data_IF_194132852761
#
_entry.id   IF_194132852761
#
_cell.length_a   1.000
_cell.length_b   1.000
_cell.length_c   1.000
_cell.angle_alpha   90.00
_cell.angle_beta   90.00
_cell.angle_gamma   90.00
#
_symmetry.space_group_name_H-M   'P 1'
#
loop_
_entity.id
_entity.type
_entity.pdbx_description
1 polymer ?
#
# COMPACT_ATOMS: atom_id res chain seq x y z
N UNK A 1 4.80 -8.58 12.35
CA UNK A 1 6.44 -9.35 12.48
C UNK A 1 6.30 -9.08 10.83
N UNK A 2 7.35 -8.94 9.83
CA UNK A 2 7.27 -8.47 8.52
C UNK A 2 8.06 -10.36 7.82
N UNK A 3 6.94 -10.92 6.71
CA UNK A 3 7.20 -12.20 6.00
C UNK A 3 8.71 -12.38 5.66
N UNK A 4 10.03 -11.28 5.54
CA UNK A 4 11.69 -11.24 5.55
C UNK A 4 12.05 -12.10 7.05
N UNK A 5 11.44 -11.38 8.03
CA UNK A 5 12.51 -11.52 9.10
C UNK A 5 11.73 -13.61 9.31
N UNK A 6 10.76 -14.11 8.80
CA UNK A 6 10.22 -15.80 8.65
C UNK A 6 11.19 -16.48 8.17
N UNK A 7 11.59 -15.38 6.61
CA UNK A 7 12.38 -16.29 5.64
C UNK A 7 13.87 -16.39 6.16
N UNK A 8 14.10 -15.03 6.73
CA UNK A 8 15.83 -15.58 7.08
C UNK A 8 15.56 -16.38 8.27
N UNK A 9 14.92 -16.84 9.59
CA UNK A 9 14.69 -17.47 10.24
C UNK A 9 14.54 -19.39 9.53
N UNK A 10 13.78 -19.20 8.67
CA UNK A 10 13.86 -20.47 7.65
C UNK A 10 15.16 -20.53 7.12
N UNK A 11 15.73 -19.79 6.73
CA UNK A 11 17.06 -20.08 5.92
C UNK A 11 17.99 -20.55 7.01
N UNK A 12 18.28 -19.80 7.76
CA UNK A 12 19.10 -19.85 9.45
C UNK A 12 18.87 -21.57 9.78
N UNK A 13 17.61 -21.93 9.74
CA UNK A 13 17.58 -23.55 10.45
C UNK A 13 17.66 -24.14 9.56
N UNK A 14 17.30 -23.81 8.03
CA UNK A 14 18.06 -25.09 6.84
C UNK A 14 18.91 -25.38 6.79
N UNK A 15 20.04 -23.97 6.98
CA UNK A 15 21.43 -24.21 7.25
C UNK A 15 22.05 -25.17 8.27
N UNK A 16 21.57 -24.83 9.69
CA UNK A 16 21.61 -25.85 10.66
C UNK A 16 21.01 -27.42 10.28
N UNK A 17 20.30 -27.69 10.23
CA UNK A 17 19.47 -28.78 9.59
C UNK A 17 20.45 -29.81 8.22
N UNK A 18 21.29 -29.09 7.70
CA UNK A 18 22.17 -29.20 6.65
C UNK A 18 23.39 -29.75 7.28
N UNK A 19 24.23 -29.01 8.37
CA UNK A 19 24.73 -29.44 9.49
C UNK A 19 25.22 -30.20 10.22
N UNK A 20 23.81 -30.40 11.34
CA UNK A 20 23.20 -31.54 11.61
C UNK A 20 23.31 -33.06 11.10
N UNK A 21 22.40 -33.01 9.66
CA UNK A 21 22.52 -34.32 8.78
C UNK A 21 24.05 -34.54 8.59
N UNK A 22 25.10 -33.44 8.47
CA UNK A 22 26.39 -33.97 8.06
C UNK A 22 27.33 -35.50 9.24
N UNK A 23 26.76 -34.02 10.47
CA UNK A 23 27.37 -33.85 12.11
C UNK A 23 26.49 -35.38 12.36
N UNK A 24 25.55 -36.26 11.34
CA UNK A 24 24.61 -37.35 12.17
C UNK A 24 23.75 -37.24 13.04
N UNK A 25 23.55 -35.96 13.05
CA UNK A 25 22.95 -35.81 14.76
C UNK A 25 21.48 -36.01 14.56
N UNK A 26 20.87 -37.33 14.27
CA UNK A 26 19.40 -37.26 14.30
C UNK A 26 18.32 -37.12 14.48
N UNK A 27 18.32 -36.59 16.34
CA UNK A 27 17.14 -36.04 16.97
C UNK A 27 17.17 -34.94 17.11
N UNK A 28 18.82 -34.07 16.76
CA UNK A 28 18.43 -32.78 16.57
C UNK A 28 17.72 -32.15 15.14
N UNK A 29 18.46 -32.96 14.29
CA UNK A 29 17.51 -33.19 12.80
C UNK A 29 16.26 -33.02 12.79
N UNK A 30 15.78 -34.03 13.48
CA UNK A 30 14.15 -34.18 13.32
C UNK A 30 13.62 -32.58 14.19
N UNK A 31 14.22 -32.28 15.35
CA UNK A 31 13.47 -31.03 15.74
C UNK A 31 13.83 -30.20 14.96
N UNK A 32 15.00 -29.60 14.16
CA UNK A 32 14.91 -28.35 13.16
C UNK A 32 14.13 -28.70 12.53
N UNK A 33 13.92 -29.95 11.47
CA UNK A 33 12.81 -30.19 10.74
C UNK A 33 11.55 -29.86 10.43
N UNK A 34 11.02 -30.50 12.17
CA UNK A 34 9.77 -29.90 13.04
C UNK A 34 9.49 -28.38 12.42
N UNK A 35 10.51 -27.38 13.27
CA UNK A 35 10.62 -25.99 13.46
C UNK A 35 10.70 -25.60 11.87
N UNK A 36 11.31 -25.83 10.97
CA UNK A 36 11.28 -25.64 9.31
C UNK A 36 9.71 -26.32 9.32
N UNK A 37 9.28 -27.66 9.27
CA UNK A 37 7.45 -27.44 8.73
C UNK A 37 6.97 -26.14 9.48
N UNK A 38 6.86 -25.87 10.73
CA UNK A 38 5.99 -24.62 11.43
C UNK A 38 6.27 -23.58 10.76
N UNK A 39 7.79 -23.18 10.60
CA UNK A 39 7.80 -21.74 9.70
C UNK A 39 7.43 -21.57 8.12
N UNK A 40 7.63 -22.80 7.94
CA UNK A 40 6.91 -22.89 6.45
C UNK A 40 5.35 -22.97 6.07
N UNK A 41 4.83 -22.98 7.48
CA UNK A 41 3.66 -23.55 7.67
C UNK A 41 3.26 -21.86 7.46
N UNK A 42 3.80 -21.30 8.49
CA UNK A 42 3.82 -19.51 8.96
C UNK A 42 3.55 -18.70 7.86
N UNK A 43 4.84 -19.13 7.11
CA UNK A 43 5.13 -18.03 5.58
C UNK A 43 3.90 -18.21 4.37
N UNK A 44 3.54 -19.52 4.88
CA UNK A 44 2.26 -19.91 3.51
C UNK A 44 1.13 -18.91 4.25
N UNK A 45 0.49 -19.14 5.48
CA UNK A 45 -0.02 -18.38 5.85
C UNK A 45 -0.99 -17.15 6.15
N UNK A 46 0.63 -16.84 5.93
CA UNK A 46 1.10 -15.13 6.02
C UNK A 46 0.64 -14.93 4.53
N UNK A 47 1.22 -15.61 3.79
CA UNK A 47 0.76 -15.45 2.06
C UNK A 47 -0.61 -15.18 1.47
N UNK A 48 -1.36 -16.03 2.25
CA UNK A 48 -3.23 -16.62 2.13
C UNK A 48 -4.03 -15.38 2.58
N UNK A 49 -3.65 -15.25 3.93
CA UNK A 49 -4.04 -13.82 4.58
C UNK A 49 -3.74 -12.42 3.58
N UNK A 50 -2.55 -12.29 3.50
CA UNK A 50 -2.29 -11.17 2.35
C UNK A 50 -3.19 -11.40 1.54
N UNK A 51 -3.20 -12.22 0.37
CA UNK A 51 -3.78 -12.25 -0.79
C UNK A 51 -5.27 -12.17 -0.18
N UNK A 52 -5.68 -12.52 0.36
CA UNK A 52 -7.08 -12.55 0.96
C UNK A 52 -7.35 -10.96 1.27
N UNK A 53 -6.82 -10.52 2.47
CA UNK A 53 -6.77 -9.35 2.48
C UNK A 53 -6.88 -8.62 1.25
N UNK A 54 -5.81 -8.37 0.05
CA UNK A 54 -5.84 -7.56 -1.14
C UNK A 54 -6.94 -7.96 -2.03
N UNK A 55 -7.91 -8.95 -2.16
CA UNK A 55 -8.59 -9.59 -3.18
C UNK A 55 -9.69 -8.77 -1.85
N UNK A 56 -9.80 -8.77 -1.25
CA UNK A 56 -11.05 -7.80 -0.17
C UNK A 56 -10.76 -6.32 -0.75
N UNK A 57 -9.75 -5.68 -0.68
CA UNK A 57 -9.67 -4.09 -0.87
C UNK A 57 -10.32 -3.85 -2.18
N UNK A 58 -9.89 -4.89 -3.12
CA UNK A 58 -10.13 -4.56 -4.87
C UNK A 58 -11.89 -4.74 -5.03
N UNK A 59 -12.33 -5.51 -4.31
CA UNK A 59 -13.59 -5.79 -4.70
C UNK A 59 -14.80 -5.57 -3.50
N UNK A 60 -14.27 -5.30 -2.28
CA UNK A 60 -15.67 -5.00 -1.66
C UNK A 60 -15.52 -2.99 -1.10
N UNK A 61 -13.88 -2.79 -1.42
CA UNK A 61 -13.78 -1.47 -0.81
C UNK A 61 -13.58 -0.52 -1.95
N UNK A 62 -13.77 -1.50 -3.54
CA UNK A 62 -12.91 -0.14 -4.66
C UNK A 62 -11.85 0.89 -4.60
N UNK A 63 -11.22 -0.20 -3.19
CA UNK A 63 -9.83 0.35 -3.54
C UNK A 63 -8.73 -0.56 -4.22
N UNK A 64 -8.06 -0.11 -4.80
CA UNK A 64 -7.59 -0.86 -5.75
C UNK A 64 -5.71 -0.91 -5.20
N UNK A 65 -6.25 -2.58 -5.92
CA UNK A 65 -3.84 -2.86 -5.45
C UNK A 65 -3.13 -2.17 -6.22
N UNK A 66 -2.31 -2.17 -5.78
CA UNK A 66 -0.85 -1.36 -6.49
C UNK A 66 -0.92 -1.65 -8.03
N UNK A 67 -1.09 -2.86 -8.66
CA UNK A 67 -1.32 -3.36 -9.77
C UNK A 67 -2.25 -2.87 -10.49
N UNK A 68 -3.79 -2.63 -9.98
CA UNK A 68 -4.57 -1.79 -10.72
C UNK A 68 -4.47 -0.60 -10.76
N UNK A 69 -4.04 0.08 -9.72
CA UNK A 69 -3.79 1.46 -9.42
C UNK A 69 -2.57 2.06 -10.61
N UNK A 70 -1.53 1.13 -10.96
CA UNK A 70 -0.98 1.45 -12.28
C UNK A 70 -1.27 1.43 -13.21
N UNK A 71 -2.62 0.44 -13.87
CA UNK A 71 -3.38 0.66 -15.02
C UNK A 71 -4.10 1.60 -14.88
N UNK A 72 -4.57 2.20 -13.82
CA UNK A 72 -5.51 3.54 -13.83
C UNK A 72 -4.14 4.67 -14.60
N UNK A 73 -3.01 4.63 -13.62
CA UNK A 73 -2.40 5.96 -13.75
C UNK A 73 -1.73 5.92 -14.91
N UNK A 74 -1.72 5.08 -15.88
CA UNK A 74 -1.51 4.81 -17.46
C UNK A 74 -2.55 4.95 -18.52
N UNK A 75 -3.62 4.69 -17.86
CA UNK A 75 -4.93 4.99 -18.80
C UNK A 75 -4.93 7.08 -18.29
N UNK A 76 -5.03 7.42 -17.38
CA UNK A 76 -4.79 8.89 -17.25
C UNK A 76 -3.76 9.99 -17.76
N UNK A 77 -3.00 9.19 -18.01
CA UNK A 77 -1.60 9.25 -18.77
C UNK A 77 -1.64 9.40 -20.20
N UNK A 78 -2.04 8.17 -20.63
CA UNK A 78 -2.47 8.54 -22.11
C UNK A 78 -3.64 9.61 -22.42
N UNK A 79 -4.55 9.81 -21.58
CA UNK A 79 -5.65 10.72 -21.18
C UNK A 79 -4.64 12.46 -21.74
N UNK A 80 -3.92 12.68 -20.86
CA UNK A 80 -3.18 13.57 -20.67
C UNK A 80 -2.20 13.88 -21.58
N UNK A 81 -1.57 13.33 -22.38
CA UNK A 81 -0.79 13.39 -23.62
C UNK A 81 -1.69 13.32 -24.59
N UNK A 82 -2.81 13.05 -24.75
CA UNK A 82 -3.70 12.74 -25.87
C UNK A 82 -4.59 14.41 -25.93
N UNK A 83 -4.10 15.28 -25.16
CA UNK A 83 -5.13 16.36 -24.59
C UNK A 83 -6.41 16.40 -23.95
N UNK A 84 -6.83 15.32 -23.43
CA UNK A 84 -8.50 15.32 -23.14
C UNK A 84 -8.28 15.77 -21.50
N UNK A 85 -7.14 15.93 -20.71
CA UNK A 85 -7.56 16.13 -19.46
C UNK A 85 -5.58 17.12 -19.44
N UNK A 86 -6.03 18.75 -18.77
CA UNK A 86 -5.30 19.61 -18.38
C UNK A 86 -4.15 19.14 -17.86
N UNK A 87 -4.30 18.55 -16.53
CA UNK A 87 -3.61 18.10 -15.83
C UNK A 87 -3.85 16.99 -14.77
N UNK A 88 -2.75 16.42 -14.07
CA UNK A 88 -3.73 15.26 -12.68
C UNK A 88 -2.21 15.40 -12.10
N UNK A 89 -2.37 15.05 -10.37
CA UNK A 89 -1.42 14.57 -9.19
C UNK A 89 -1.91 13.23 -8.52
N UNK A 90 -0.55 13.10 -8.09
CA UNK A 90 -0.41 11.94 -7.14
C UNK A 90 -0.66 12.13 -5.78
N UNK A 91 -1.36 12.39 -4.76
CA UNK A 91 -1.54 12.27 -3.23
C UNK A 91 -1.32 11.23 -2.88
N UNK A 92 -0.12 10.95 -1.87
CA UNK A 92 0.29 9.53 -0.88
C UNK A 92 -0.06 10.36 0.11
N UNK A 93 -0.96 9.65 1.10
CA UNK A 93 -1.86 10.04 2.37
C UNK A 93 -1.05 8.67 3.20
N UNK A 94 0.11 9.19 4.17
CA UNK A 94 0.48 8.14 5.08
C UNK A 94 -0.40 8.24 6.21
N UNK A 95 -1.09 7.27 6.83
CA UNK A 95 -2.05 7.13 8.19
C UNK A 95 -0.81 6.48 8.96
N UNK A 96 -1.11 7.66 10.37
CA UNK A 96 -0.26 7.14 11.13
C UNK A 96 -1.13 6.40 12.44
N UNK A 97 -1.76 5.01 11.76
CA UNK A 97 -2.45 4.25 12.25
C UNK A 97 -2.37 3.23 11.23
N UNK A 98 -2.30 1.77 11.68
CA UNK A 98 -1.90 0.79 10.74
C UNK A 98 -3.49 0.73 10.30
N UNK A 99 -4.04 1.72 9.59
CA UNK A 99 -5.55 1.51 8.75
C UNK A 99 -5.92 0.41 8.21
N UNK A 100 -6.83 -0.52 8.74
CA UNK A 100 -6.96 -2.13 7.91
C UNK A 100 -8.71 -2.12 7.55
N UNK A 101 -8.98 -3.11 7.03
CA UNK A 101 -10.18 -3.13 6.62
C UNK A 101 -11.22 -2.31 6.80
N UNK A 102 -12.40 -1.92 7.85
CA UNK A 102 -13.07 -1.21 8.04
C UNK A 102 -13.27 0.55 7.95
N UNK A 103 -12.01 0.97 8.49
CA UNK A 103 -11.27 2.51 8.82
C UNK A 103 -11.18 2.56 7.14
N UNK A 104 -9.94 1.98 6.83
CA UNK A 104 -10.02 2.53 5.56
C UNK A 104 -10.77 2.45 4.50
N UNK A 105 -12.28 1.51 4.11
CA UNK A 105 -13.07 1.32 3.68
C UNK A 105 -13.78 3.00 3.89
N UNK A 106 -14.22 3.60 5.41
CA UNK A 106 -14.58 4.30 5.48
C UNK A 106 -13.59 5.11 5.29
N UNK A 107 -12.93 5.51 5.04
CA UNK A 107 -11.87 6.58 4.57
C UNK A 107 -12.06 6.68 3.21
N UNK A 108 -12.15 5.36 2.09
CA UNK A 108 -11.93 5.54 0.72
C UNK A 108 -14.16 6.13 0.32
N UNK A 109 -14.24 5.51 1.06
CA UNK A 109 -15.91 6.24 0.87
C UNK A 109 -16.09 7.50 1.26
N UNK A 110 -15.60 8.12 2.21
CA UNK A 110 -15.59 9.76 2.60
C UNK A 110 -14.79 10.38 1.40
N UNK A 111 -13.91 10.07 1.11
CA UNK A 111 -13.05 10.48 -0.17
C UNK A 111 -13.25 10.82 -1.36
N UNK A 112 -13.99 9.62 -1.52
CA UNK A 112 -15.17 9.21 -3.14
C UNK A 112 -16.80 10.35 -3.36
N UNK A 113 -16.65 9.78 -1.84
CA UNK A 113 -18.73 10.77 -1.87
C UNK A 113 -18.32 12.39 -1.88
N UNK A 114 -17.58 12.50 -0.86
CA UNK A 114 -17.36 13.94 -0.88
C UNK A 114 -16.90 14.78 -1.53
N UNK A 115 -15.61 14.11 -2.29
CA UNK A 115 -14.61 14.98 -3.25
C UNK A 115 -14.60 14.33 -4.58
N UNK A 116 -15.24 13.47 -4.72
CA UNK A 116 -15.72 12.84 -5.76
C UNK A 116 -14.39 12.30 -6.68
N UNK A 117 -13.35 11.92 -5.52
CA UNK A 117 -11.67 11.43 -5.61
C UNK A 117 -12.02 9.92 -6.06
N UNK A 118 -11.37 9.58 -7.62
CA UNK A 118 -11.02 8.28 -7.92
C UNK A 118 -10.25 8.27 -8.87
N UNK A 119 -9.08 7.78 -9.41
CA UNK A 119 -9.17 6.43 -8.59
C UNK A 119 -8.22 6.04 -7.30
N UNK A 120 -8.81 5.46 -6.23
CA UNK A 120 -8.24 5.26 -5.03
C UNK A 120 -7.42 3.83 -5.11
N UNK A 121 -6.11 4.25 -4.26
CA UNK A 121 -5.37 2.89 -4.09
C UNK A 121 -4.12 2.18 -3.01
N UNK A 122 -4.06 1.39 -2.50
CA UNK A 122 -3.34 1.32 -1.51
C UNK A 122 -2.50 0.56 -1.38
N UNK A 123 -0.80 0.99 -1.46
CA UNK A 123 0.66 0.57 -1.45
C UNK A 123 0.99 1.20 -0.31
N UNK A 124 1.67 0.62 1.05
CA UNK A 124 2.01 0.51 1.95
C UNK A 124 1.92 2.18 2.53
N UNK A 125 0.13 2.73 2.07
CA UNK A 125 -0.49 4.03 2.32
C UNK A 125 -1.17 3.70 1.75
N UNK A 126 -2.21 4.97 1.82
CA UNK A 126 -3.22 5.44 0.89
C UNK A 126 -2.78 5.81 -0.45
N UNK A 127 -3.02 5.66 -1.72
CA UNK A 127 -2.14 6.38 -2.99
C UNK A 127 -3.47 6.99 -3.37
N UNK A 128 -3.98 8.30 -3.79
CA UNK A 128 -5.16 8.75 -4.68
C UNK A 128 -4.24 9.36 -5.65
N UNK A 129 -5.23 9.33 -6.90
CA UNK A 129 -5.04 10.08 -8.10
C UNK A 129 -6.07 10.90 -8.40
N UNK A 130 -5.52 12.44 -8.46
CA UNK A 130 -6.42 13.26 -8.72
C UNK A 130 -6.46 13.92 -10.00
N UNK A 131 -7.48 13.98 -10.49
CA UNK A 131 -7.44 14.73 -11.98
C UNK A 131 -7.90 16.17 -12.32
N UNK A 132 -7.09 16.96 -13.28
CA UNK A 132 -7.70 18.42 -13.61
C UNK A 132 -7.39 19.43 -11.88
N UNK A 133 -6.50 19.19 -10.75
CA UNK A 133 -6.83 19.39 -9.94
C UNK A 133 -5.39 20.25 -10.01
N UNK A 134 -5.23 21.69 -9.93
CA UNK A 134 -4.07 22.42 -9.11
C UNK A 134 -3.79 22.60 -7.78
N UNK A 135 -2.57 22.87 -7.99
CA UNK A 135 -1.73 23.23 -6.58
C UNK A 135 -2.71 23.67 -5.30
N UNK A 136 -2.50 24.85 -5.49
CA UNK A 136 -3.52 25.88 -4.89
C UNK A 136 -5.01 25.08 -4.08
N UNK A 137 -5.33 24.61 -5.15
CA UNK A 137 -6.56 23.66 -4.33
C UNK A 137 -6.33 22.43 -4.07
N UNK A 138 -5.80 21.66 -4.47
CA UNK A 138 -5.14 20.46 -3.74
C UNK A 138 -4.90 21.00 -2.15
N UNK A 139 -4.11 22.04 -1.97
CA UNK A 139 -4.06 22.33 -0.63
C UNK A 139 -5.20 22.19 0.22
N UNK A 140 -6.09 23.21 -0.33
CA UNK A 140 -7.67 23.65 0.28
C UNK A 140 -8.17 22.47 0.72
N UNK A 141 -7.85 21.65 -0.36
CA UNK A 141 -8.66 20.05 -0.32
C UNK A 141 -8.24 19.30 0.74
N UNK A 142 -7.05 18.90 1.06
CA UNK A 142 -6.56 18.66 1.83
C UNK A 142 -6.50 19.23 3.34
N UNK A 143 -6.56 20.41 3.42
CA UNK A 143 -7.17 21.07 5.15
C UNK A 143 -8.15 21.36 5.27
N UNK A 144 -9.57 21.01 4.24
CA UNK A 144 -10.93 20.56 4.12
C UNK A 144 -10.84 19.07 4.64
N UNK A 145 -10.43 18.06 4.10
CA UNK A 145 -10.01 16.71 4.34
C UNK A 145 -9.76 17.00 5.57
N UNK A 146 -8.53 17.39 6.30
CA UNK A 146 -7.77 17.29 7.66
C UNK A 146 -8.99 17.42 8.93
N UNK A 147 -9.88 18.68 8.10
CA UNK A 147 -10.61 19.39 9.92
C UNK A 147 -11.73 18.35 9.28
N UNK A 148 -12.49 17.87 8.70
CA UNK A 148 -13.37 17.07 8.65
C UNK A 148 -13.25 15.72 9.25
N UNK A 149 -11.94 15.28 9.06
CA UNK A 149 -12.00 13.90 9.62
C UNK A 149 -11.85 14.02 11.39
N UNK A 150 -11.46 15.14 11.26
CA UNK A 150 -11.51 15.55 13.20
C UNK A 150 -12.80 15.85 13.80
N UNK A 151 -13.49 16.45 12.99
CA UNK A 151 -15.13 16.53 13.26
C UNK A 151 -15.74 15.03 13.23
N UNK A 152 -15.75 13.93 12.31
CA UNK A 152 -15.98 12.76 12.52
C UNK A 152 -15.63 11.87 13.76
N UNK A 153 -14.49 12.10 14.66
CA UNK A 153 -14.04 11.34 15.18
C UNK A 153 -12.99 10.01 14.34
N UNK A 154 -12.62 10.55 13.16
CA UNK A 154 -11.64 9.62 12.54
C UNK A 154 -10.45 10.01 12.70
N UNK A 155 -9.79 9.21 13.68
CA UNK A 155 -8.51 9.57 15.01
C UNK A 155 -7.25 9.73 13.95
N UNK A 156 -7.27 10.10 12.93
CA UNK A 156 -6.34 9.88 11.43
C UNK A 156 -5.43 10.86 11.62
N UNK A 157 -4.37 10.84 12.12
CA UNK A 157 -3.42 11.82 12.14
C UNK A 157 -2.90 11.11 10.71
N UNK A 158 -2.53 12.09 9.71
CA UNK A 158 -1.93 11.41 8.66
C UNK A 158 -0.99 12.75 7.88
N UNK A 159 0.28 12.11 7.78
CA UNK A 159 1.00 12.93 6.68
C UNK A 159 0.61 13.15 5.75
N UNK A 160 0.90 14.00 4.36
CA UNK A 160 0.56 13.83 2.77
C UNK A 160 1.99 13.71 2.04
N UNK A 161 1.60 13.84 0.62
CA UNK A 161 2.67 14.54 -0.18
C UNK A 161 2.00 14.50 -1.34
N UNK A 162 2.16 15.42 -2.21
CA UNK A 162 1.57 15.38 -3.65
C UNK A 162 2.99 15.89 -4.53
N UNK A 163 2.55 14.98 -5.88
CA UNK A 163 3.32 14.80 -6.77
C UNK A 163 2.73 15.69 -8.13
N UNK A 164 2.94 16.64 -8.86
CA UNK A 164 2.26 17.02 -10.06
C UNK A 164 2.81 16.48 -11.18
N UNK A 165 1.55 15.48 -12.26
CA UNK A 165 2.69 14.53 -13.35
C UNK A 165 3.06 16.49 -14.38
N UNK A 166 4.45 16.29 -14.42
CA UNK A 166 4.93 17.13 -15.07
C UNK A 166 4.80 17.13 -17.00
N UNK A 167 5.96 15.66 -17.05
CA UNK A 167 5.84 15.70 -18.44
C UNK A 167 6.79 13.77 -18.37
N UNK A 168 6.06 13.06 -18.99
CA UNK A 168 6.91 11.50 -19.69
C UNK A 168 7.21 10.92 -17.82
N UNK A 169 6.67 11.34 -16.86
CA UNK A 169 7.10 10.76 -15.49
C UNK A 169 6.29 9.17 -15.59
N UNK A 170 6.81 8.57 -14.47
CA UNK A 170 6.48 7.12 -14.68
C UNK A 170 5.63 7.05 -12.94
N UNK A 171 4.79 6.41 -12.55
CA UNK A 171 3.97 5.93 -11.45
C UNK A 171 4.80 5.91 -10.39
N UNK A 172 6.03 5.46 -10.28
CA UNK A 172 6.73 5.21 -10.06
C UNK A 172 7.74 6.44 -9.50
N UNK A 173 8.09 7.37 -10.33
CA UNK A 173 8.67 8.60 -10.02
C UNK A 173 7.99 9.58 -9.45
N UNK A 174 6.70 9.77 -9.62
CA UNK A 174 5.65 10.23 -8.73
C UNK A 174 4.93 9.86 -7.43
N UNK A 175 4.94 8.52 -7.46
CA UNK A 175 4.97 7.84 -6.20
C UNK A 175 5.94 7.99 -5.26
N UNK A 176 7.37 8.02 -5.66
CA UNK A 176 8.45 8.26 -4.56
C UNK A 176 8.50 9.93 -4.38
N UNK A 177 8.40 10.74 -5.27
CA UNK A 177 8.25 12.21 -5.06
C UNK A 177 7.33 12.73 -3.82
N UNK A 178 5.57 11.64 -4.19
CA UNK A 178 4.58 12.40 -3.04
C UNK A 178 5.16 12.26 -2.08
N UNK A 179 5.75 10.83 -2.07
CA UNK A 179 6.36 9.98 -0.96
C UNK A 179 7.39 10.55 0.32
N UNK A 180 8.19 11.49 -0.91
CA UNK A 180 9.62 12.62 0.14
C UNK A 180 9.26 14.03 0.40
N UNK A 181 8.93 14.42 -0.03
CA UNK A 181 7.72 15.39 0.22
C UNK A 181 6.65 15.47 1.46
N UNK A 182 6.77 14.74 2.66
CA UNK A 182 6.51 14.81 3.39
C UNK A 182 5.90 15.45 4.18
N UNK A 183 4.80 16.55 4.37
CA UNK A 183 4.67 17.58 5.48
C UNK A 183 3.14 16.83 6.37
#
# INVERSE_FOLDING_TARGET
MKRRNFLITFITIFVIAIILAILKQWQLLYAALTFLFVIGIMIIASAIIDHSYKKKLDKRYQILTKENLIKEYQKIKISKEAGKIKAFCLVYFNLEKDFRGNDLKSFSEFLKTKFSIDPIGYDDGVVVIVVNMHEIMMNELIKIIKNEMKEKELFVRFNYGIAYYGNNESYQELYNEAKSLRS
#
